data_IF_221355551617
#
_entry.id   IF_221355551617
#
_cell.length_a   1.000
_cell.length_b   1.000
_cell.length_c   1.000
_cell.angle_alpha   90.00
_cell.angle_beta   90.00
_cell.angle_gamma   90.00
#
_symmetry.space_group_name_H-M   'P 1'
#
loop_
_entity.id
_entity.type
_entity.pdbx_description
1 polymer ?
#
# COMPACT_ATOMS: atom_id res chain seq x y z
N UNK A 1 -68.46 -19.25 -5.51
CA UNK A 1 -67.91 -18.47 -6.69
C UNK A 1 -66.53 -17.67 -6.67
N UNK A 2 -65.31 -17.81 -6.97
CA UNK A 2 -65.66 -17.29 -8.23
C UNK A 2 -65.02 -15.56 -8.00
N UNK A 3 -63.75 -15.05 -8.16
CA UNK A 3 -62.45 -15.54 -8.97
C UNK A 3 -61.21 -14.44 -8.26
N UNK A 4 -59.98 -14.80 -8.21
CA UNK A 4 -58.80 -14.58 -8.92
C UNK A 4 -59.06 -13.15 -9.70
N UNK A 5 -57.37 -12.52 -9.74
CA UNK A 5 -56.92 -11.67 -10.37
C UNK A 5 -56.80 -10.33 -9.35
N UNK A 6 -55.59 -9.51 -8.99
CA UNK A 6 -54.60 -9.09 -9.95
C UNK A 6 -53.30 -9.06 -9.08
N UNK A 7 -52.53 -9.88 -9.79
CA UNK A 7 -50.92 -9.26 -9.25
C UNK A 7 -50.68 -8.01 -10.06
N UNK A 8 -50.31 -7.00 -9.74
CA UNK A 8 -49.74 -5.62 -10.47
C UNK A 8 -49.36 -4.73 -9.74
N UNK A 9 -47.75 -4.49 -9.12
CA UNK A 9 -47.23 -3.80 -8.79
C UNK A 9 -45.67 -4.40 -8.65
N UNK A 10 -44.92 -4.35 -9.79
CA UNK A 10 -43.57 -4.11 -10.19
C UNK A 10 -43.56 -2.45 -9.92
N UNK A 11 -42.89 -2.58 -8.42
CA UNK A 11 -42.07 -1.40 -7.99
C UNK A 11 -40.82 -1.58 -8.23
N UNK A 12 -40.48 -1.03 -9.52
CA UNK A 12 -39.07 -1.16 -9.93
C UNK A 12 -38.14 -0.62 -8.54
N UNK A 13 -37.38 -1.29 -7.99
CA UNK A 13 -36.31 -0.80 -7.22
C UNK A 13 -34.91 -0.53 -8.26
N UNK A 14 -35.19 1.06 -8.89
CA UNK A 14 -34.54 1.58 -8.96
C UNK A 14 -32.87 1.02 -8.55
N UNK A 15 -31.66 0.19 -8.94
CA UNK A 15 -30.71 0.20 -8.48
C UNK A 15 -29.94 1.71 -8.69
N UNK A 16 -30.52 2.38 -8.17
CA UNK A 16 -29.09 3.53 -8.04
C UNK A 16 -27.69 2.78 -7.88
N UNK A 17 -26.64 3.20 -9.20
CA UNK A 17 -25.36 2.98 -8.92
C UNK A 17 -25.37 3.79 -7.61
N UNK A 18 -25.11 3.54 -6.66
CA UNK A 18 -24.09 4.12 -5.50
C UNK A 18 -22.24 3.74 -6.17
N UNK A 19 -22.20 4.76 -6.66
CA UNK A 19 -20.75 5.38 -7.34
C UNK A 19 -20.24 5.96 -6.50
N UNK A 20 -20.26 5.80 -5.01
CA UNK A 20 -19.60 5.88 -4.07
C UNK A 20 -18.45 5.17 -2.98
N UNK A 21 -17.31 5.82 -3.25
CA UNK A 21 -16.19 4.86 -2.46
C UNK A 21 -16.67 4.67 -0.69
N UNK A 22 -17.05 3.85 -0.66
CA UNK A 22 -17.42 3.64 0.32
C UNK A 22 -16.58 3.77 1.52
N UNK A 23 -15.99 5.32 1.68
CA UNK A 23 -15.63 6.02 2.81
C UNK A 23 -14.85 5.31 4.10
N UNK A 24 -16.03 5.04 5.04
CA UNK A 24 -16.23 4.03 6.40
C UNK A 24 -15.56 2.69 5.55
N UNK A 25 -16.19 1.71 5.00
CA UNK A 25 -15.32 0.54 4.46
C UNK A 25 -14.01 0.93 4.27
N UNK A 26 -13.86 1.69 3.60
CA UNK A 26 -12.35 2.12 3.27
C UNK A 26 -11.39 1.81 4.19
N UNK A 27 -11.93 3.29 5.07
CA UNK A 27 -11.04 3.33 6.66
C UNK A 27 -10.65 2.28 6.88
N UNK A 28 -11.87 1.10 7.23
CA UNK A 28 -11.42 0.09 8.43
C UNK A 28 -10.37 -0.99 7.25
N UNK A 29 -10.99 -1.09 5.85
CA UNK A 29 -10.02 -2.20 5.39
C UNK A 29 -8.45 -1.56 5.01
N UNK A 30 -8.21 -0.19 5.24
CA UNK A 30 -6.70 0.36 5.33
C UNK A 30 -6.18 -0.28 6.69
N UNK A 31 -7.02 -0.14 7.60
CA UNK A 31 -6.21 -0.76 8.92
C UNK A 31 -6.50 -2.40 9.17
N UNK A 32 -6.84 -3.33 8.45
CA UNK A 32 -6.68 -4.62 8.01
C UNK A 32 -5.88 -5.08 7.04
N UNK A 33 -5.35 -4.02 6.16
CA UNK A 33 -4.08 -4.42 5.50
C UNK A 33 -2.83 -3.51 5.40
N UNK A 34 -1.52 -4.26 5.85
CA UNK A 34 0.02 -3.35 5.26
C UNK A 34 -0.30 -3.43 3.60
N UNK A 35 -0.75 -1.90 3.49
CA UNK A 35 -0.60 -1.60 1.79
C UNK A 35 0.75 -0.74 1.66
N UNK A 36 1.59 -1.36 0.82
CA UNK A 36 3.02 -1.25 0.03
C UNK A 36 2.87 -0.15 -0.76
N UNK A 37 2.63 1.14 -1.19
CA UNK A 37 2.23 1.52 -2.19
C UNK A 37 3.60 1.83 -3.00
N UNK A 38 3.74 1.37 -4.43
CA UNK A 38 4.86 1.99 -5.43
C UNK A 38 4.13 2.95 -6.35
N UNK A 39 5.39 3.78 -7.18
CA UNK A 39 5.28 4.16 -8.34
C UNK A 39 4.35 3.45 -9.77
N UNK A 40 3.21 3.96 -10.12
CA UNK A 40 2.32 2.66 -10.94
C UNK A 40 3.38 2.69 -12.57
N UNK A 41 3.99 3.69 -12.24
CA UNK A 41 5.20 4.16 -13.89
C UNK A 41 6.67 2.77 -13.46
N UNK A 42 7.01 3.34 -12.50
CA UNK A 42 7.69 1.86 -12.13
C UNK A 42 7.78 0.69 -11.69
N UNK A 43 7.97 -0.18 -12.88
CA UNK A 43 7.61 -1.64 -13.09
C UNK A 43 8.69 -2.23 -12.16
N UNK A 44 9.55 -1.86 -12.26
CA UNK A 44 10.65 -2.68 -11.32
C UNK A 44 10.38 -2.72 -9.55
N UNK A 45 9.87 -1.23 -9.18
CA UNK A 45 9.44 -1.44 -7.78
C UNK A 45 8.01 -2.05 -7.94
N UNK A 46 7.35 -2.07 -8.68
CA UNK A 46 5.88 -3.00 -8.70
C UNK A 46 6.62 -4.19 -8.45
N UNK A 47 7.44 -4.83 -9.41
CA UNK A 47 7.90 -6.70 -8.90
C UNK A 47 8.25 -6.70 -7.39
N UNK A 48 8.96 -5.62 -7.33
CA UNK A 48 10.06 -5.76 -5.70
C UNK A 48 8.94 -5.72 -4.95
N UNK A 49 7.90 -4.65 -4.92
CA UNK A 49 6.83 -4.66 -3.90
C UNK A 49 5.76 -5.83 -3.93
N UNK A 50 5.81 -6.54 -5.26
CA UNK A 50 4.87 -7.65 -4.93
C UNK A 50 5.59 -8.96 -4.22
N UNK A 51 6.96 -8.64 -4.31
CA UNK A 51 8.08 -10.12 -3.41
C UNK A 51 8.21 -9.72 -1.92
N UNK A 52 8.67 -8.27 -2.12
CA UNK A 52 8.26 -8.18 -0.73
C UNK A 52 6.66 -8.04 0.70
N UNK A 53 5.35 -7.94 -0.53
CA UNK A 53 4.14 -8.33 -0.10
C UNK A 53 4.08 -9.58 0.18
N UNK A 54 4.58 -10.45 -0.47
CA UNK A 54 4.04 -12.04 -0.98
C UNK A 54 4.98 -12.95 0.44
N UNK A 55 6.61 -12.32 0.65
CA UNK A 55 7.33 -12.68 1.54
C UNK A 55 6.48 -12.25 2.72
N UNK A 56 5.62 -10.98 3.00
CA UNK A 56 5.65 -10.45 4.24
C UNK A 56 3.99 -11.22 4.65
N UNK A 57 3.12 -11.37 3.54
CA UNK A 57 1.95 -11.98 4.01
C UNK A 57 2.05 -13.83 3.73
N UNK A 58 3.27 -14.02 3.49
CA UNK A 58 3.74 -15.93 3.97
C UNK A 58 3.72 -16.12 5.41
N UNK A 59 4.91 -14.63 5.29
CA UNK A 59 6.29 -14.83 7.01
C UNK A 59 5.19 -14.15 8.29
N UNK A 60 4.45 -13.18 7.57
CA UNK A 60 3.67 -12.52 8.95
C UNK A 60 2.06 -12.60 8.29
N UNK A 61 1.38 -13.29 8.12
CA UNK A 61 -0.22 -13.40 7.59
C UNK A 61 -0.66 -12.12 8.35
N UNK A 62 -0.69 -12.00 9.35
CA UNK A 62 -1.75 -11.10 10.11
C UNK A 62 -1.65 -9.44 9.56
N UNK A 63 -0.17 -9.19 8.86
CA UNK A 63 -0.02 -8.26 8.10
C UNK A 63 -0.77 -8.11 7.07
N UNK A 64 -1.70 -9.13 6.31
CA UNK A 64 -2.22 -9.22 4.58
C UNK A 64 -1.72 -8.22 3.54
N UNK A 65 -0.44 -8.39 4.04
CA UNK A 65 0.53 -7.19 2.94
C UNK A 65 -0.03 -7.48 1.58
N UNK A 66 -0.08 -6.48 1.00
CA UNK A 66 -0.64 -5.94 -0.57
C UNK A 66 0.32 -4.82 -1.19
N UNK A 67 0.38 -4.97 -2.67
CA UNK A 67 0.89 -3.25 -2.79
C UNK A 67 -0.28 -3.11 -3.43
N UNK A 68 -0.27 -1.52 -3.28
CA UNK A 68 -0.79 -0.73 -4.60
C UNK A 68 0.06 -0.13 -5.05
N UNK A 69 -1.34 0.96 -6.30
CA UNK A 69 -0.32 1.77 -7.06
C UNK A 69 -0.31 3.26 -7.18
N UNK A 70 0.14 3.70 -6.66
CA UNK A 70 0.05 5.42 -7.13
C UNK A 70 0.17 5.82 -9.13
N UNK A 71 -0.50 6.48 -8.99
CA UNK A 71 -0.88 7.53 -9.82
C UNK A 71 0.69 7.57 -10.51
N UNK A 72 1.38 8.32 -9.48
CA UNK A 72 2.80 8.96 -10.36
C UNK A 72 3.58 8.96 -8.76
N UNK A 73 4.79 9.55 -9.15
CA UNK A 73 5.85 9.79 -7.83
C UNK A 73 5.19 10.60 -6.91
N UNK A 74 4.89 11.58 -7.47
CA UNK A 74 4.45 12.44 -6.52
C UNK A 74 3.15 12.54 -5.76
N UNK A 75 2.15 11.29 -6.51
CA UNK A 75 1.20 11.14 -5.72
C UNK A 75 1.51 9.86 -4.81
N UNK A 76 2.44 9.34 -4.64
CA UNK A 76 2.81 8.11 -3.43
C UNK A 76 3.27 9.05 -2.73
N UNK A 77 4.13 10.17 -3.10
CA UNK A 77 4.70 10.88 -1.69
C UNK A 77 3.87 11.15 -0.94
N UNK A 78 2.26 12.17 -1.78
CA UNK A 78 1.45 12.80 -0.80
C UNK A 78 0.76 11.73 -0.30
N UNK A 79 0.21 10.25 -0.73
CA UNK A 79 0.08 9.60 0.33
C UNK A 79 0.31 9.09 1.38
N UNK A 80 1.77 9.22 1.80
CA UNK A 80 2.47 9.10 2.82
C UNK A 80 2.81 9.97 3.78
N UNK A 81 2.71 11.24 2.89
CA UNK A 81 2.84 13.05 3.77
C UNK A 81 1.79 12.69 3.98
N UNK A 82 0.39 12.69 3.89
CA UNK A 82 -0.82 12.95 4.06
C UNK A 82 -1.63 11.49 4.79
N UNK A 83 -1.01 10.95 5.32
CA UNK A 83 -1.00 9.54 6.30
C UNK A 83 -2.48 8.88 5.81
N UNK A 84 -2.72 9.09 4.63
CA UNK A 84 -3.18 7.85 4.17
C UNK A 84 -3.11 6.50 3.39
N UNK A 85 -1.82 6.62 3.62
CA UNK A 85 -0.84 5.19 3.87
C UNK A 85 0.62 5.22 4.82
N UNK A 86 1.22 4.28 4.95
CA UNK A 86 1.92 4.42 6.08
C UNK A 86 3.05 3.84 5.48
N UNK A 87 3.71 2.70 3.97
CA UNK A 87 4.46 2.17 3.77
C UNK A 87 4.25 2.63 2.56
N UNK A 88 5.80 2.47 2.06
CA UNK A 88 6.13 2.73 0.17
C UNK A 88 7.46 2.04 -0.20
N UNK A 89 7.51 1.94 -1.28
CA UNK A 89 8.79 1.15 -1.77
C UNK A 89 9.21 2.09 -3.06
N UNK A 90 10.03 2.34 -3.06
CA UNK A 90 10.82 3.67 -3.85
C UNK A 90 12.04 3.32 -4.62
N UNK A 91 12.67 4.26 -5.32
CA UNK A 91 13.85 4.01 -5.67
C UNK A 91 14.95 4.53 -4.54
N UNK A 92 16.11 4.63 -4.53
CA UNK A 92 16.84 5.11 -3.73
C UNK A 92 17.15 6.77 -4.05
N UNK A 93 17.10 7.15 -5.51
CA UNK A 93 17.06 8.21 -6.08
C UNK A 93 16.33 9.16 -5.90
N UNK A 94 14.92 8.22 -5.86
CA UNK A 94 13.17 8.83 -5.77
C UNK A 94 13.62 9.58 -4.33
N UNK A 95 13.91 8.52 -3.17
CA UNK A 95 13.58 8.91 -1.62
C UNK A 95 14.70 10.12 -1.44
N UNK A 96 16.18 10.35 -1.90
CA UNK A 96 17.21 11.64 -1.74
C UNK A 96 16.27 12.74 -2.57
N UNK A 97 15.76 12.61 -3.58
CA UNK A 97 15.05 13.93 -4.25
C UNK A 97 13.98 14.06 -3.41
N UNK A 98 12.87 13.21 -2.87
CA UNK A 98 11.80 13.36 -2.17
C UNK A 98 12.54 14.50 -0.68
N UNK A 99 13.19 13.93 0.27
CA UNK A 99 14.16 14.20 1.35
C UNK A 99 14.88 15.62 0.84
N UNK A 100 15.51 15.78 -0.42
CA UNK A 100 15.89 17.44 -0.58
C UNK A 100 15.45 18.44 -1.52
N UNK A 101 13.53 18.05 -0.91
CA UNK A 101 12.61 18.42 -1.83
C UNK A 101 12.24 19.11 -3.64
N UNK A 102 13.18 17.93 -3.80
CA UNK A 102 13.39 18.43 -5.60
C UNK A 102 12.16 17.93 -6.42
N UNK A 103 11.74 18.94 -7.70
CA UNK A 103 10.73 18.44 -8.23
C UNK A 103 10.41 16.84 -8.72
N UNK A 104 9.83 16.32 -8.52
CA UNK A 104 8.35 17.42 -8.01
C UNK A 104 7.90 17.20 -6.74
N UNK A 105 8.63 16.94 -5.97
CA UNK A 105 7.96 16.65 -3.99
C UNK A 105 8.41 18.20 -3.67
N UNK A 106 9.20 19.46 -4.38
CA UNK A 106 8.98 20.38 -3.78
C UNK A 106 7.79 21.13 -3.76
N UNK A 107 6.90 20.56 -4.28
CA UNK A 107 4.99 20.75 -3.73
C UNK A 107 4.94 19.95 -2.21
N UNK A 108 5.39 19.18 -1.59
CA UNK A 108 5.20 18.93 -0.21
C UNK A 108 5.81 19.09 0.86
N UNK A 109 5.27 19.58 2.30
CA UNK A 109 5.48 19.28 3.25
C UNK A 109 6.97 18.68 3.46
N UNK A 110 7.77 19.22 4.22
CA UNK A 110 8.89 17.95 4.36
C UNK A 110 8.24 16.95 5.18
N UNK A 111 8.64 16.17 5.03
CA UNK A 111 8.19 14.35 5.57
C UNK A 111 9.07 13.81 6.45
N UNK A 112 9.35 13.40 7.66
CA UNK A 112 10.01 12.73 8.27
C UNK A 112 9.81 11.36 7.63
N UNK A 113 10.92 10.73 7.75
CA UNK A 113 10.70 8.99 6.73
C UNK A 113 11.52 7.88 7.42
N UNK A 114 10.96 7.07 7.78
CA UNK A 114 12.20 5.58 8.46
C UNK A 114 12.42 4.76 7.28
N UNK A 115 13.38 4.48 6.69
CA UNK A 115 13.76 3.17 5.73
C UNK A 115 13.61 2.18 7.00
N UNK A 116 12.84 1.51 6.32
CA UNK A 116 12.88 -0.46 7.00
C UNK A 116 13.24 -1.16 6.17
N UNK A 117 13.12 -1.20 4.70
CA UNK A 117 14.57 -2.23 4.23
C UNK A 117 14.95 -1.71 2.78
N UNK A 118 16.21 -2.37 2.40
CA UNK A 118 16.66 -1.95 1.36
C UNK A 118 17.08 -3.46 0.55
N UNK A 119 16.66 -3.01 -1.21
CA UNK A 119 17.02 -4.18 -2.16
C UNK A 119 17.31 -4.01 -3.37
N UNK A 120 18.58 -3.86 -3.71
CA UNK A 120 19.02 -3.70 -4.56
C UNK A 120 18.93 -1.98 -4.80
N UNK A 121 18.64 -1.18 -5.48
CA UNK A 121 18.17 0.29 -5.77
C UNK A 121 17.47 0.83 -4.91
N UNK A 122 16.53 -0.30 -4.20
CA UNK A 122 15.35 0.25 -3.87
C UNK A 122 14.81 -0.10 -2.31
N UNK A 123 14.02 1.41 -1.69
CA UNK A 123 13.91 1.47 -0.30
C UNK A 123 12.35 1.12 0.22
N UNK A 124 12.13 0.71 1.21
CA UNK A 124 10.98 0.52 1.71
C UNK A 124 11.20 1.44 3.13
N UNK A 125 10.10 2.09 2.87
CA UNK A 125 10.26 3.49 3.70
C UNK A 125 8.60 3.29 4.45
N UNK A 126 8.69 3.94 5.40
CA UNK A 126 7.26 4.05 6.22
C UNK A 126 7.45 5.66 6.65
N UNK A 127 6.36 6.00 7.37
CA UNK A 127 6.23 7.07 7.78
C UNK A 127 6.95 6.92 9.61
N UNK A 128 7.40 8.04 9.74
CA UNK A 128 7.84 7.88 11.12
C UNK A 128 7.31 7.79 12.14
N UNK A 129 6.01 7.94 12.41
CA UNK A 129 4.93 7.86 13.57
C UNK A 129 4.57 6.15 13.38
N UNK A 130 5.12 5.50 12.17
CA UNK A 130 4.48 3.97 11.76
C UNK A 130 4.97 3.10 13.34
N UNK A 131 4.29 2.08 14.03
CA UNK A 131 4.24 1.65 15.09
C UNK A 131 5.72 0.79 15.26
N UNK A 132 6.17 1.51 15.83
CA UNK A 132 7.67 0.70 16.10
C UNK A 132 7.76 -0.66 16.07
N UNK A 133 7.06 -1.44 16.90
CA UNK A 133 7.30 -2.83 16.60
C UNK A 133 6.48 -3.15 15.53
N UNK A 134 5.94 -2.60 14.67
CA UNK A 134 5.36 -3.11 13.53
C UNK A 134 5.85 -3.34 12.34
N UNK A 135 7.39 -2.07 12.26
CA UNK A 135 8.41 -1.61 12.01
C UNK A 135 9.52 -2.82 12.22
N UNK A 136 9.62 -3.25 13.29
CA UNK A 136 10.89 -4.12 13.87
C UNK A 136 10.22 -5.83 13.05
N UNK A 137 9.04 -6.29 13.00
CA UNK A 137 8.59 -7.41 12.33
C UNK A 137 9.05 -7.29 11.32
N UNK A 138 8.46 -6.44 10.46
CA UNK A 138 8.85 -6.04 8.58
C UNK A 138 10.07 -6.14 8.88
N UNK A 139 11.05 -5.12 9.33
CA UNK A 139 12.66 -5.82 9.26
C UNK A 139 13.47 -6.76 9.09
N UNK A 140 13.16 -7.54 10.40
CA UNK A 140 13.18 -8.87 10.77
C UNK A 140 13.48 -9.97 10.03
N UNK A 141 11.56 -9.71 9.68
CA UNK A 141 11.40 -11.05 8.65
C UNK A 141 11.59 -10.90 7.11
N UNK A 142 11.95 -9.52 6.61
CA UNK A 142 12.80 -9.54 5.21
C UNK A 142 14.43 -9.65 5.61
N UNK A 143 14.64 -9.55 6.84
CA UNK A 143 16.02 -9.60 6.66
C UNK A 143 16.49 -11.13 6.80
N UNK A 144 15.51 -11.97 7.65
CA UNK A 144 15.71 -13.38 7.52
C UNK A 144 14.93 -13.83 6.65
N UNK A 145 14.55 -13.63 5.56
CA UNK A 145 14.26 -14.03 4.04
C UNK A 145 15.59 -13.90 3.39
N UNK A 146 16.43 -12.82 3.22
CA UNK A 146 16.94 -12.69 2.63
C UNK A 146 18.11 -13.10 3.14
N UNK A 147 18.83 -13.42 4.29
CA UNK A 147 19.67 -14.27 4.39
C UNK A 147 19.74 -16.19 4.07
N UNK A 148 18.02 -16.43 4.57
CA UNK A 148 18.10 -17.59 3.93
C UNK A 148 18.43 -18.15 2.32
N UNK A 149 18.21 -16.92 1.94
CA UNK A 149 18.26 -17.19 0.25
C UNK A 149 19.78 -16.94 0.02
N UNK A 150 20.04 -16.14 0.68
CA UNK A 150 21.78 -15.81 0.32
C UNK A 150 22.57 -17.23 0.93
N UNK A 151 21.97 -18.07 1.91
CA UNK A 151 22.79 -18.98 2.14
C UNK A 151 22.43 -20.51 1.28
N UNK A 152 21.16 -20.31 0.36
CA UNK A 152 20.49 -21.38 -0.48
C UNK A 152 21.47 -21.44 -1.68
N UNK A 153 22.30 -20.06 -1.87
CA UNK A 153 22.87 -20.17 -3.58
C UNK A 153 23.87 -19.85 -3.16
N UNK A 154 24.68 -20.58 -1.95
CA UNK A 154 26.28 -21.07 -2.32
C UNK A 154 26.30 -22.64 -2.30
#
# INVERSE_FOLDING_TARGET
>A
MKRRDCLQGMGAIALLPLAHTPFPQWKVYRKLHLFIVVNREDAAAYDWGQAIAHTLADELPESRAMVTRAHDALRLASLISTQQLDVALLSRSALTAWQDQQPPYDQLEPTHLQELFEVEDYVLISRDDFRAEHAGWIRETLQAHLSAKSAFSR
#
